data_IF_154888813617
#
_entry.id   IF_154888813617
#
_cell.length_a   1.000
_cell.length_b   1.000
_cell.length_c   1.000
_cell.angle_alpha   90.00
_cell.angle_beta   90.00
_cell.angle_gamma   90.00
#
_symmetry.space_group_name_H-M   'P 1'
#
loop_
_entity.id
_entity.type
_entity.pdbx_description
1 polymer ?
#
# COMPACT_ATOMS: atom_id res chain seq x y z
N UNK A 1 -51.85 -0.76 -28.11
CA UNK A 1 -51.20 0.09 -26.35
C UNK A 1 -51.42 -0.86 -25.43
N UNK A 2 -50.00 -1.34 -25.08
CA UNK A 2 -49.40 -2.19 -23.90
C UNK A 2 -48.32 -1.36 -23.69
N UNK A 3 -47.83 -0.61 -22.46
CA UNK A 3 -46.86 -0.07 -22.23
C UNK A 3 -46.29 -1.19 -21.57
N UNK A 4 -44.79 -1.33 -21.12
CA UNK A 4 -43.49 -2.06 -20.43
C UNK A 4 -43.19 -1.00 -19.51
N UNK A 5 -43.02 -1.72 -18.10
CA UNK A 5 -43.02 -1.17 -17.12
C UNK A 5 -41.65 -0.50 -16.68
N UNK A 6 -41.35 0.49 -16.16
CA UNK A 6 -39.96 1.31 -16.22
C UNK A 6 -39.03 0.79 -15.47
N UNK A 7 -37.57 0.84 -15.63
CA UNK A 7 -36.29 0.23 -15.44
C UNK A 7 -36.14 0.26 -14.11
N UNK A 8 -35.62 -0.46 -13.33
CA UNK A 8 -34.68 -0.44 -12.03
C UNK A 8 -33.49 0.13 -12.23
N UNK A 9 -33.48 1.37 -11.77
CA UNK A 9 -32.16 2.06 -11.66
C UNK A 9 -30.75 1.12 -11.32
N UNK A 10 -30.02 0.92 -11.56
CA UNK A 10 -28.68 0.72 -11.33
C UNK A 10 -27.79 1.96 -9.80
N UNK A 11 -27.43 1.33 -9.36
CA UNK A 11 -27.45 1.80 -7.63
C UNK A 11 -25.47 2.57 -8.41
N UNK A 12 -25.35 3.62 -8.31
CA UNK A 12 -24.80 4.22 -8.46
C UNK A 12 -23.29 4.65 -7.06
N UNK A 13 -24.05 4.33 -6.28
CA UNK A 13 -23.62 4.79 -5.15
C UNK A 13 -22.45 3.60 -4.31
N UNK A 14 -22.01 2.31 -4.94
CA UNK A 14 -21.14 1.47 -4.59
C UNK A 14 -19.44 2.07 -4.53
N UNK A 15 -19.98 2.85 -5.91
CA UNK A 15 -18.30 2.79 -6.67
C UNK A 15 -17.26 4.35 -5.66
N UNK A 16 -18.56 5.31 -5.37
CA UNK A 16 -18.38 6.19 -4.29
C UNK A 16 -17.76 5.75 -3.01
N UNK A 17 -18.24 4.83 -2.62
CA UNK A 17 -18.15 4.23 -0.79
C UNK A 17 -16.85 3.89 -0.94
N UNK A 18 -16.43 2.83 -2.02
CA UNK A 18 -15.20 2.25 -2.12
C UNK A 18 -14.22 3.03 -2.33
N UNK A 19 -14.30 4.03 -3.04
CA UNK A 19 -13.13 5.04 -4.04
C UNK A 19 -12.77 5.60 -2.56
N UNK A 20 -13.77 6.11 -1.69
CA UNK A 20 -14.06 6.62 -0.04
C UNK A 20 -12.85 6.19 0.62
N UNK A 21 -13.20 4.77 1.29
CA UNK A 21 -12.70 4.46 2.12
C UNK A 21 -10.77 3.75 1.56
N UNK A 22 -10.74 3.66 -0.22
CA UNK A 22 -9.22 3.59 -0.05
C UNK A 22 -8.97 5.01 0.55
N UNK A 23 -9.43 5.88 -0.07
CA UNK A 23 -8.27 7.10 -0.37
C UNK A 23 -8.25 7.64 1.34
N UNK A 24 -8.82 7.45 2.60
CA UNK A 24 -9.16 7.07 3.74
C UNK A 24 -8.17 6.58 4.31
N UNK A 25 -6.85 5.76 3.54
CA UNK A 25 -5.55 4.65 4.05
C UNK A 25 -4.42 5.95 3.45
N UNK A 26 -3.91 6.87 4.54
CA UNK A 26 -2.85 7.47 4.52
C UNK A 26 -2.01 6.97 4.19
N UNK A 27 -0.99 6.87 3.60
CA UNK A 27 0.57 6.35 3.36
C UNK A 27 1.50 7.28 3.33
N UNK A 28 2.19 7.47 4.21
CA UNK A 28 3.10 8.22 4.91
C UNK A 28 4.68 7.60 4.94
N UNK A 29 5.90 8.08 4.83
CA UNK A 29 7.31 8.08 4.48
C UNK A 29 7.91 8.79 6.21
N UNK A 30 8.21 8.61 7.11
CA UNK A 30 9.31 9.64 7.59
C UNK A 30 10.83 8.90 7.64
N UNK A 31 12.24 9.44 7.81
CA UNK A 31 13.50 8.40 8.17
C UNK A 31 13.40 8.15 9.60
N UNK A 32 13.47 6.90 10.21
CA UNK A 32 13.71 6.75 10.77
C UNK A 32 14.64 5.81 11.88
N UNK A 33 16.34 6.03 10.91
CA UNK A 33 17.30 5.73 10.87
C UNK A 33 17.97 6.38 10.43
N UNK A 34 19.37 6.89 10.21
CA UNK A 34 20.58 7.31 9.52
C UNK A 34 21.38 6.12 9.59
N UNK A 35 21.41 5.07 9.80
CA UNK A 35 22.51 4.13 9.15
C UNK A 35 21.97 2.88 9.98
N UNK A 36 21.64 2.07 8.87
CA UNK A 36 21.51 1.94 7.74
C UNK A 36 20.03 3.02 7.70
N UNK A 37 20.42 4.10 6.92
CA UNK A 37 19.20 4.77 6.11
C UNK A 37 18.03 4.01 5.74
N UNK A 38 17.29 4.31 6.86
CA UNK A 38 15.74 3.70 7.21
C UNK A 38 14.72 4.45 7.33
N UNK A 39 13.45 3.89 5.96
CA UNK A 39 12.64 4.87 5.79
C UNK A 39 11.51 4.11 6.28
N UNK A 40 10.83 4.52 7.36
CA UNK A 40 9.40 4.18 8.17
C UNK A 40 8.35 4.21 7.18
N UNK A 41 7.75 3.23 6.88
CA UNK A 41 6.57 3.58 6.36
C UNK A 41 5.03 3.41 7.41
N UNK A 42 4.24 4.59 7.00
CA UNK A 42 3.17 4.23 7.93
C UNK A 42 1.62 4.49 6.94
N UNK A 43 0.73 3.38 7.19
CA UNK A 43 -0.91 3.34 6.84
C UNK A 43 -1.54 3.80 8.01
N UNK A 44 -2.35 4.92 7.92
CA UNK A 44 -3.21 5.21 8.93
C UNK A 44 -4.38 5.34 8.32
N UNK A 45 -5.50 4.73 9.10
CA UNK A 45 -6.84 4.55 8.65
C UNK A 45 -7.56 5.84 9.67
N UNK A 46 -8.41 6.38 8.09
CA UNK A 46 -9.16 7.65 8.43
C UNK A 46 -10.43 7.88 8.19
N UNK A 47 -10.65 5.96 8.35
CA UNK A 47 -12.20 5.87 8.17
C UNK A 47 -13.22 5.44 9.56
N UNK A 48 -14.09 5.66 9.63
CA UNK A 48 -14.97 5.16 10.86
C UNK A 48 -14.83 4.15 11.62
N UNK A 49 -14.11 2.74 10.58
CA UNK A 49 -14.42 1.41 11.01
C UNK A 49 -12.86 1.16 10.43
N UNK A 50 -12.66 -0.35 10.83
CA UNK A 50 -11.30 -1.05 11.27
C UNK A 50 -11.45 -1.30 9.45
N UNK A 51 -9.98 -1.24 8.62
CA UNK A 51 -10.34 -1.85 8.02
C UNK A 51 -9.00 -3.71 8.14
N UNK A 52 -8.94 -4.14 6.91
CA UNK A 52 -7.82 -5.43 7.18
C UNK A 52 -7.63 -5.16 6.13
N UNK A 53 -6.24 -5.18 5.96
CA UNK A 53 -5.33 -4.96 4.58
C UNK A 53 -4.48 -6.51 4.44
N UNK A 54 -4.40 -6.89 3.13
CA UNK A 54 -3.06 -8.10 2.89
C UNK A 54 -2.28 -7.13 2.71
N UNK A 55 -1.15 -7.69 3.20
CA UNK A 55 -0.19 -6.63 3.13
C UNK A 55 0.70 -7.12 1.51
N UNK A 56 0.56 -7.84 1.18
CA UNK A 56 0.97 -8.16 -0.61
C UNK A 56 0.70 -6.86 -1.41
N UNK A 57 1.89 -6.54 -1.98
CA UNK A 57 1.35 -5.19 -2.52
C UNK A 57 1.03 -3.85 -2.12
N UNK A 58 1.20 -3.92 -0.71
CA UNK A 58 0.29 -2.99 -0.12
C UNK A 58 2.02 -2.19 0.21
N UNK A 59 1.79 -0.82 1.01
CA UNK A 59 2.94 -0.16 1.54
C UNK A 59 2.98 -0.95 2.90
N UNK A 60 1.93 -1.91 2.86
CA UNK A 60 3.23 -2.58 4.51
C UNK A 60 3.52 -3.88 4.03
N UNK A 61 3.63 -4.31 2.53
CA UNK A 61 4.83 -5.33 2.29
C UNK A 61 6.10 -5.47 2.44
N UNK A 62 6.65 -6.47 3.00
CA UNK A 62 8.17 -6.67 3.54
C UNK A 62 9.23 -6.61 2.28
N UNK A 63 8.31 -7.08 1.19
CA UNK A 63 9.47 -6.73 -0.43
C UNK A 63 8.96 -5.79 -0.81
N UNK A 64 8.34 -4.18 -0.30
CA UNK A 64 7.70 -2.99 -1.12
C UNK A 64 9.06 -2.64 -1.66
N UNK A 65 9.96 -2.85 -1.50
CA UNK A 65 11.60 -2.23 -1.92
C UNK A 65 11.86 -3.07 -3.01
N UNK A 66 12.18 -4.30 -3.26
CA UNK A 66 12.02 -5.13 -3.95
C UNK A 66 11.16 -5.65 -4.89
N UNK A 67 9.92 -4.85 -5.05
CA UNK A 67 8.92 -5.11 -5.84
C UNK A 67 8.99 -3.52 -6.69
N UNK A 68 9.85 -2.22 -5.91
CA UNK A 68 9.94 -1.41 -7.17
C UNK A 68 8.82 -0.59 -6.98
N UNK A 69 8.08 -0.41 -5.60
CA UNK A 69 6.93 0.05 -4.96
C UNK A 69 7.87 2.02 -4.83
N UNK A 70 9.46 1.65 -3.92
CA UNK A 70 9.73 2.86 -3.98
C UNK A 70 10.81 3.11 -5.22
N UNK A 71 10.11 4.75 -5.27
CA UNK A 71 11.36 5.44 -6.01
C UNK A 71 12.34 5.95 -5.33
N UNK A 72 13.28 6.12 -5.76
CA UNK A 72 14.75 6.68 -5.10
C UNK A 72 15.26 7.42 -5.85
N UNK A 73 15.23 8.95 -5.62
CA UNK A 73 16.12 9.99 -6.43
C UNK A 73 17.13 10.79 -6.02
N UNK A 74 18.60 10.59 -6.52
CA UNK A 74 19.46 11.14 -5.39
C UNK A 74 19.07 12.79 -5.60
N UNK A 75 19.54 13.33 -4.83
CA UNK A 75 19.59 14.96 -5.07
C UNK A 75 20.22 15.51 -6.29
N UNK A 76 19.62 16.37 -6.98
CA UNK A 76 20.50 16.82 -8.02
C UNK A 76 19.78 15.98 -9.44
N UNK A 77 19.37 14.88 -9.25
CA UNK A 77 19.08 13.68 -10.04
C UNK A 77 17.69 14.31 -10.74
N UNK A 78 17.69 14.43 -12.14
CA UNK A 78 16.20 13.98 -12.50
C UNK A 78 15.45 12.89 -12.79
N UNK A 79 16.59 11.79 -12.43
CA UNK A 79 16.28 10.54 -12.60
C UNK A 79 16.38 9.58 -11.09
N UNK A 80 15.31 8.73 -11.28
CA UNK A 80 15.79 8.19 -9.93
C UNK A 80 16.91 6.76 -10.55
N UNK A 81 17.24 6.14 -9.18
CA UNK A 81 18.29 5.24 -9.13
C UNK A 81 17.27 4.01 -9.64
N UNK A 82 18.23 3.23 -11.26
CA UNK A 82 17.76 1.59 -11.10
C UNK A 82 18.00 0.82 -9.80
N UNK A 83 16.88 0.08 -9.32
CA UNK A 83 16.36 -0.76 -8.45
C UNK A 83 16.37 -1.71 -8.87
N UNK A 84 17.29 -2.77 -8.54
CA UNK A 84 17.17 -4.41 -8.70
C UNK A 84 15.37 -4.75 -8.39
N UNK A 85 14.89 -4.99 -9.44
CA UNK A 85 13.05 -5.63 -9.00
C UNK A 85 13.14 -7.00 -9.59
N UNK A 86 12.04 -7.59 -7.62
CA UNK A 86 11.60 -9.00 -8.44
C UNK A 86 10.64 -9.20 -8.86
N UNK A 87 10.08 -10.26 -9.19
CA UNK A 87 8.93 -10.75 -9.09
C UNK A 87 8.42 -12.11 -8.10
N UNK A 88 7.99 -11.51 -7.33
CA UNK A 88 7.09 -12.42 -6.28
C UNK A 88 6.22 -14.04 -6.64
N UNK A 89 6.23 -14.68 -6.64
CA UNK A 89 4.99 -15.71 -6.89
C UNK A 89 4.69 -15.55 -5.08
N UNK A 90 3.54 -14.98 -4.55
CA UNK A 90 2.72 -15.02 -3.00
C UNK A 90 2.06 -16.97 -3.50
N UNK A 91 1.70 -17.64 -2.12
CA UNK A 91 0.75 -18.31 -1.97
C UNK A 91 -0.05 -17.34 -1.58
N UNK A 92 -1.58 -17.86 -2.33
CA UNK A 92 -2.97 -17.61 -1.62
C UNK A 92 -4.09 -19.24 -1.46
N UNK A 93 -4.70 -18.61 -0.85
CA UNK A 93 -5.04 -17.40 -0.07
C UNK A 93 -3.93 -16.96 1.15
N UNK A 94 -3.64 -16.17 1.50
CA UNK A 94 -2.65 -15.86 2.24
C UNK A 94 -2.62 -15.96 3.83
N UNK A 95 -1.78 -16.05 4.40
CA UNK A 95 -1.38 -16.74 5.60
C UNK A 95 -1.78 -15.27 7.04
N UNK A 96 -2.53 -15.67 7.85
CA UNK A 96 -3.08 -14.65 8.62
C UNK A 96 -1.77 -13.64 9.27
N UNK A 97 -1.18 -13.80 9.14
CA UNK A 97 0.31 -12.95 9.40
C UNK A 97 0.44 -11.76 8.35
N UNK A 98 -0.36 -12.12 7.29
CA UNK A 98 -0.14 -11.21 5.91
C UNK A 98 -1.78 -10.24 5.81
N UNK A 99 -2.58 -10.56 7.13
CA UNK A 99 -3.82 -9.82 7.30
C UNK A 99 -3.67 -9.19 7.88
N UNK A 100 -3.11 -7.18 7.70
CA UNK A 100 -3.11 -6.49 8.80
C UNK A 100 -4.16 -5.57 9.15
N UNK A 101 -5.03 -5.82 10.38
CA UNK A 101 -6.08 -4.82 10.53
C UNK A 101 -5.39 -3.71 11.38
N UNK A 102 -5.93 -2.61 10.93
CA UNK A 102 -5.57 -1.08 11.00
C UNK A 102 -7.32 -0.32 11.54
N UNK A 103 -7.46 -0.71 12.86
CA UNK A 103 -8.64 0.19 13.80
C UNK A 103 -9.16 1.55 13.12
N UNK A 104 -9.97 2.04 12.92
CA UNK A 104 -9.93 3.45 12.82
C UNK A 104 -9.59 4.41 13.45
N UNK A 105 -9.14 5.14 12.86
CA UNK A 105 -7.75 6.29 13.77
C UNK A 105 -6.22 5.99 14.11
N UNK A 106 -6.30 4.67 13.85
CA UNK A 106 -5.21 4.09 13.62
C UNK A 106 -4.32 4.03 12.98
N UNK A 107 -2.77 3.50 13.01
CA UNK A 107 -1.84 3.12 11.76
C UNK A 107 -0.85 2.06 12.25
N UNK A 108 -0.78 1.43 11.34
CA UNK A 108 0.17 0.27 11.04
C UNK A 108 1.14 0.44 10.22
N UNK A 109 2.53 0.24 10.61
CA UNK A 109 3.47 0.65 9.92
C UNK A 109 4.87 -0.63 9.92
N UNK A 110 5.88 -0.09 9.02
CA UNK A 110 7.10 -1.18 8.68
C UNK A 110 8.29 -0.30 8.28
N UNK A 111 9.17 -0.68 8.43
CA UNK A 111 10.84 -0.25 8.57
C UNK A 111 11.50 -0.88 7.36
N UNK A 112 11.73 0.23 6.55
CA UNK A 112 12.75 -0.48 5.13
C UNK A 112 14.25 -0.05 5.07
N UNK A 113 14.97 -0.59 5.24
CA UNK A 113 16.41 -0.11 5.31
C UNK A 113 16.64 0.32 3.56
N UNK A 114 17.73 0.95 3.28
CA UNK A 114 18.00 1.14 1.87
C UNK A 114 19.48 1.16 2.27
N UNK A 115 19.51 0.00 1.73
CA UNK A 115 21.31 -0.30 1.30
C UNK A 115 21.24 -1.41 0.55
N UNK A 116 22.45 -1.80 0.65
CA UNK A 116 23.09 -2.82 -0.11
C UNK A 116 22.53 -4.34 0.19
N UNK A 117 22.17 -5.16 -0.75
CA UNK A 117 22.28 -4.90 -2.56
C UNK A 117 21.07 -4.33 -2.94
N UNK A 118 20.00 -4.10 -2.23
CA UNK A 118 19.02 -3.61 -3.00
C UNK A 118 18.53 -2.08 -3.42
N UNK A 119 19.50 -1.25 -2.85
CA UNK A 119 20.03 0.03 -3.48
C UNK A 119 21.20 0.70 -3.27
N UNK A 120 21.74 0.82 -4.54
CA UNK A 120 23.04 1.32 -4.45
C UNK A 120 23.55 2.44 -4.26
N UNK A 121 23.78 2.04 -2.72
CA UNK A 121 23.89 3.46 -2.11
C UNK A 121 25.03 4.33 -2.38
N UNK A 122 26.22 3.68 -3.29
CA UNK A 122 27.17 4.80 -3.50
C UNK A 122 26.32 5.59 -4.73
N UNK A 123 25.39 5.42 -5.17
CA UNK A 123 24.75 6.42 -6.13
C UNK A 123 23.87 7.25 -5.48
N UNK A 124 23.48 7.35 -4.32
CA UNK A 124 22.65 8.27 -3.52
C UNK A 124 22.94 9.51 -3.65
N UNK A 125 24.61 9.61 -2.98
CA UNK A 125 25.28 10.82 -2.19
C UNK A 125 24.61 10.74 -1.03
N UNK A 126 24.90 12.45 -0.99
CA UNK A 126 24.32 12.75 0.72
C UNK A 126 22.77 12.87 0.92
N UNK A 127 22.24 12.26 0.17
CA UNK A 127 20.53 12.67 0.23
C UNK A 127 20.06 12.26 -1.26
N UNK A 128 18.74 11.90 -0.55
CA UNK A 128 18.03 11.00 -1.76
C UNK A 128 16.04 11.78 -1.64
N UNK A 129 15.29 12.04 -2.68
CA UNK A 129 13.69 12.04 -2.64
C UNK A 129 13.41 10.76 -2.87
N UNK A 130 12.64 9.93 -1.70
CA UNK A 130 11.93 8.90 -1.59
C UNK A 130 10.05 9.31 -1.55
N UNK A 131 9.88 8.56 -2.42
CA UNK A 131 8.36 8.05 -3.20
C UNK A 131 7.65 6.79 -2.93
N UNK A 132 7.14 6.43 -2.14
CA UNK A 132 6.22 5.14 -2.05
C UNK A 132 4.84 5.18 -2.87
N UNK A 133 4.39 4.53 -3.74
CA UNK A 133 3.20 4.05 -4.63
C UNK A 133 3.13 3.09 -5.12
N UNK A 134 1.85 2.46 -5.52
CA UNK A 134 1.33 1.39 -5.95
C UNK A 134 0.00 1.23 -5.59
N UNK A 135 -0.41 -0.13 -5.73
CA UNK A 135 -1.68 -0.24 -5.80
C UNK A 135 -2.49 -1.00 -5.02
N UNK A 136 -3.56 -1.05 -4.28
CA UNK A 136 -3.68 -1.69 -3.26
C UNK A 136 -4.39 -3.50 -3.74
N UNK A 137 -3.70 -4.40 -3.14
CA UNK A 137 -4.02 -5.96 -4.04
C UNK A 137 -5.18 -6.19 -3.01
N UNK A 138 -5.69 -6.06 -1.66
CA UNK A 138 -7.27 -6.30 -1.17
C UNK A 138 -7.53 -5.72 0.18
N UNK A 139 -7.99 -5.04 0.16
CA UNK A 139 -8.45 -4.07 1.30
C UNK A 139 -9.78 -4.81 1.98
N UNK A 140 -10.68 -5.02 3.12
CA UNK A 140 -12.03 -5.04 3.63
C UNK A 140 -11.98 -4.28 4.39
N UNK A 141 -13.27 -3.31 4.28
CA UNK A 141 -13.31 -2.08 4.79
C UNK A 141 -14.33 -3.06 6.32
N UNK A 142 -13.66 -3.96 7.10
CA UNK A 142 -14.01 -4.34 8.11
C UNK A 142 -12.71 -4.71 9.16
N UNK A 143 -13.33 -6.04 10.43
CA UNK A 143 -12.31 -5.86 11.12
C UNK A 143 -12.13 -8.02 10.35
N UNK A 144 -10.87 -8.25 11.09
CA UNK A 144 -10.54 -9.59 10.73
C UNK A 144 -11.68 -10.44 11.26
N UNK A 145 -12.47 -10.71 11.60
CA UNK A 145 -13.32 -11.77 12.67
C UNK A 145 -14.38 -11.45 11.71
N UNK A 146 -14.61 -10.21 10.85
CA UNK A 146 -16.01 -10.12 10.30
C UNK A 146 -15.61 -11.29 8.68
N UNK A 147 -14.54 -11.56 8.42
CA UNK A 147 -13.80 -11.76 7.04
C UNK A 147 -13.50 -13.84 7.40
N UNK A 148 -14.23 -14.38 6.91
CA UNK A 148 -14.56 -15.49 6.49
C UNK A 148 -13.13 -16.02 5.77
N UNK A 149 -12.71 -17.40 5.96
CA UNK A 149 -12.08 -17.88 4.75
C UNK A 149 -12.24 -18.14 3.77
N UNK A 150 -13.84 -18.15 3.33
CA UNK A 150 -14.24 -17.96 1.63
C UNK A 150 -13.88 -16.79 1.33
N UNK A 151 -14.19 -15.65 2.08
CA UNK A 151 -14.25 -14.25 1.62
C UNK A 151 -12.65 -14.02 0.93
N UNK A 152 -11.21 -14.76 1.91
CA UNK A 152 -10.27 -14.29 1.16
C UNK A 152 -10.04 -14.92 -0.02
N UNK A 153 -10.55 -16.65 0.19
CA UNK A 153 -10.24 -17.22 -1.52
C UNK A 153 -10.91 -16.45 -2.01
N UNK A 154 -12.07 -15.60 -1.91
CA UNK A 154 -12.45 -14.87 -3.26
C UNK A 154 -12.18 -13.11 -2.81
N UNK A 155 -11.52 -12.88 -2.46
CA UNK A 155 -11.10 -11.34 -2.63
C UNK A 155 -11.35 -10.60 -3.74
N UNK A 156 -11.79 -11.17 -5.00
CA UNK A 156 -11.65 -10.19 -6.39
C UNK A 156 -13.19 -9.79 -5.60
N UNK A 157 -14.14 -10.15 -5.25
CA UNK A 157 -15.32 -10.72 -5.08
C UNK A 157 -15.79 -9.66 -3.81
N UNK A 158 -14.99 -9.72 -2.82
CA UNK A 158 -15.29 -9.20 -1.46
C UNK A 158 -14.29 -8.50 -1.11
N UNK A 159 -12.74 -7.95 -1.65
CA UNK A 159 -12.45 -6.87 -0.94
C UNK A 159 -12.22 -5.78 -2.29
N UNK A 160 -12.11 -4.98 -1.58
CA UNK A 160 -12.01 -3.42 -2.60
C UNK A 160 -9.99 -3.71 -2.95
N UNK A 161 -9.90 -3.13 -4.04
CA UNK A 161 -9.05 -3.84 -4.71
C UNK A 161 -8.55 -2.61 -6.33
N UNK A 162 -6.97 -2.67 -6.18
CA UNK A 162 -6.96 -1.37 -7.50
C UNK A 162 -7.00 -0.40 -7.21
N UNK A 163 -7.07 0.34 -5.87
CA UNK A 163 -6.82 1.75 -5.59
C UNK A 163 -5.58 1.88 -5.29
N UNK A 164 -5.29 3.48 -6.06
CA UNK A 164 -4.05 3.90 -5.91
C UNK A 164 -3.07 4.28 -4.77
N UNK A 165 -2.40 4.08 -4.41
CA UNK A 165 -1.62 5.06 -3.02
C UNK A 165 -0.18 5.72 -3.53
N UNK A 166 -0.64 6.66 -2.39
CA UNK A 166 1.06 7.63 -3.06
C UNK A 166 1.39 8.34 -1.71
N UNK A 167 2.74 8.03 -1.24
CA UNK A 167 3.41 8.89 0.11
C UNK A 167 3.68 10.46 -0.21
N UNK A 168 3.70 10.93 0.88
CA UNK A 168 4.76 12.12 0.90
C UNK A 168 6.01 11.57 -0.15
N UNK A 169 6.50 13.16 -0.44
CA UNK A 169 8.02 12.94 -0.70
C UNK A 169 8.70 12.87 0.50
N UNK A 170 9.48 11.98 0.50
CA UNK A 170 10.50 12.25 1.90
C UNK A 170 12.10 12.83 1.66
N UNK A 171 12.65 13.38 1.81
CA UNK A 171 13.97 13.77 1.36
C UNK A 171 14.67 12.96 2.86
N UNK A 172 15.68 11.76 2.53
CA UNK A 172 16.09 10.88 2.68
C UNK A 172 17.64 11.78 2.98
N UNK A 173 18.12 11.67 4.43
CA UNK A 173 19.90 11.85 4.61
C UNK A 173 20.35 10.29 4.40
N UNK A 174 21.61 10.20 3.64
CA UNK A 174 22.57 8.92 3.57
C UNK A 174 23.98 9.87 4.09
N UNK A 175 24.47 8.51 5.40
CA UNK A 175 25.75 8.73 5.82
C UNK A 175 26.96 8.07 4.86
#
# INVERSE_FOLDING_TARGET
MSSAPPGAALDDNNNNTSTTTLANLIVTLRQSSLSPPTVRVTVTNKNPHPVTIVSYQSPLDNLALALGSLTITPTGSSQPVELPIIRAKRVWPPPEDSLIVVKAGSSAGQDIALEEPHVPVEKLGGSADVVLRGRWMAVWPRARAEISKADIENASGTALSGGEYVSNTLKVKIK
#
